data_IF_647209892571
#
_entry.id   IF_647209892571
#
_cell.length_a   1.000
_cell.length_b   1.000
_cell.length_c   1.000
_cell.angle_alpha   90.00
_cell.angle_beta   90.00
_cell.angle_gamma   90.00
#
_symmetry.space_group_name_H-M   'P 1'
#
loop_
_entity.id
_entity.type
_entity.pdbx_description
1 polymer ?
#
# COMPACT_ATOMS: atom_id res chain seq x y z
N UNK A 1 -3.96 18.36 3.73
CA UNK A 1 -4.55 18.93 2.15
C UNK A 1 -5.13 17.23 1.25
N UNK A 2 -5.78 17.66 0.84
CA UNK A 2 -6.67 16.49 0.25
C UNK A 2 -6.54 16.46 -1.46
N UNK A 3 -6.16 15.93 -2.30
CA UNK A 3 -6.15 16.10 -3.72
C UNK A 3 -6.51 15.31 -4.10
N UNK A 4 -7.23 15.42 -5.18
CA UNK A 4 -7.63 14.63 -6.11
C UNK A 4 -9.64 14.85 -6.06
N UNK A 5 -9.99 14.45 -6.64
CA UNK A 5 -11.94 14.32 -6.16
C UNK A 5 -12.50 13.63 -5.23
N UNK A 6 -12.70 13.98 -3.84
CA UNK A 6 -12.78 13.36 -2.63
C UNK A 6 -13.77 11.90 -2.83
N UNK A 7 -14.61 12.23 -4.01
CA UNK A 7 -15.47 10.55 -3.88
C UNK A 7 -14.80 9.44 -4.62
N UNK A 8 -13.91 9.81 -5.98
CA UNK A 8 -13.19 8.91 -6.97
C UNK A 8 -12.17 8.53 -6.79
N UNK A 9 -10.72 9.70 -6.23
CA UNK A 9 -9.52 9.75 -6.02
C UNK A 9 -8.96 10.50 -5.39
N UNK A 10 -8.02 10.33 -4.72
CA UNK A 10 -7.11 11.05 -3.75
C UNK A 10 -6.75 10.55 -2.84
N UNK A 11 -5.49 11.57 -2.47
CA UNK A 11 -5.06 11.13 -0.80
C UNK A 11 -5.02 12.33 -0.14
N UNK A 12 -5.14 11.72 0.92
CA UNK A 12 -4.55 13.02 2.23
C UNK A 12 -2.72 12.86 2.11
N UNK A 13 -2.51 14.23 2.15
CA UNK A 13 -1.15 14.87 2.20
C UNK A 13 -1.43 15.65 3.69
N UNK A 14 0.41 15.60 4.16
CA UNK A 14 0.33 16.33 5.41
C UNK A 14 1.59 16.81 5.18
N UNK A 15 2.13 17.75 6.17
CA UNK A 15 3.58 18.31 5.65
C UNK A 15 4.37 17.08 6.52
N UNK A 16 4.11 15.99 7.36
CA UNK A 16 4.69 15.39 8.42
C UNK A 16 4.91 14.29 7.38
N UNK A 17 4.61 13.42 6.27
CA UNK A 17 4.89 12.56 5.05
C UNK A 17 5.95 13.31 4.68
N UNK A 18 6.04 14.11 4.46
CA UNK A 18 7.22 14.83 3.32
C UNK A 18 8.11 15.34 3.94
N UNK A 19 8.35 14.98 5.94
CA UNK A 19 9.57 14.99 6.19
C UNK A 19 10.80 13.83 5.45
N UNK A 20 12.14 14.66 5.79
CA UNK A 20 13.41 13.24 5.20
C UNK A 20 13.15 12.29 5.98
N UNK A 21 13.21 11.27 4.93
CA UNK A 21 12.85 9.96 5.83
C UNK A 21 14.32 8.83 5.27
N UNK A 22 14.78 8.67 4.09
CA UNK A 22 15.34 7.82 3.37
C UNK A 22 17.01 7.90 4.42
N UNK A 23 17.47 9.18 3.99
CA UNK A 23 18.75 9.44 4.66
C UNK A 23 18.58 10.21 5.70
N UNK A 24 18.21 11.13 6.15
CA UNK A 24 18.18 11.89 7.37
C UNK A 24 17.29 11.57 8.45
N UNK A 25 16.52 10.56 8.24
CA UNK A 25 15.15 9.48 9.14
C UNK A 25 14.93 10.82 10.42
N UNK A 26 14.22 11.80 9.59
CA UNK A 26 13.53 12.78 10.36
C UNK A 26 12.59 12.17 10.68
N UNK A 27 11.87 11.76 9.97
CA UNK A 27 10.40 11.16 9.90
C UNK A 27 10.01 9.96 10.85
N UNK A 28 10.86 9.24 11.18
CA UNK A 28 11.60 7.93 11.90
C UNK A 28 11.41 8.55 13.25
N UNK A 29 12.32 9.73 13.11
CA UNK A 29 12.66 10.02 14.71
C UNK A 29 12.40 11.37 15.45
N UNK A 30 10.72 11.14 14.92
CA UNK A 30 9.70 12.56 15.33
C UNK A 30 9.21 11.90 16.89
N UNK A 31 8.93 12.93 17.94
CA UNK A 31 8.61 12.42 18.92
C UNK A 31 7.11 12.86 18.54
N UNK A 32 6.44 12.38 19.20
CA UNK A 32 4.84 12.65 19.52
C UNK A 32 4.80 12.80 21.27
N UNK A 33 5.15 13.84 21.93
CA UNK A 33 4.55 14.47 23.10
C UNK A 33 5.78 13.84 23.77
N UNK A 34 7.19 13.56 23.41
CA UNK A 34 8.37 13.53 23.96
C UNK A 34 8.35 11.99 23.87
N UNK A 35 7.46 11.15 23.27
CA UNK A 35 7.55 9.44 22.79
C UNK A 35 8.01 9.27 21.00
N UNK A 36 9.09 8.37 21.19
CA UNK A 36 8.99 7.81 19.74
C UNK A 36 8.07 7.46 19.22
N UNK A 37 7.63 8.02 17.75
CA UNK A 37 6.36 7.05 16.91
C UNK A 37 6.90 5.85 16.70
N UNK A 38 5.68 4.84 16.29
CA UNK A 38 5.67 3.77 15.42
C UNK A 38 5.19 3.91 14.42
N UNK A 39 4.97 3.11 13.14
CA UNK A 39 4.38 3.83 11.46
C UNK A 39 3.87 1.90 11.49
N UNK A 40 2.76 2.54 11.32
CA UNK A 40 2.14 1.11 10.86
C UNK A 40 1.45 1.17 9.28
N UNK A 41 2.05 0.45 8.57
CA UNK A 41 2.01 -0.03 7.30
C UNK A 41 1.07 -1.27 6.82
N UNK A 42 0.54 -0.95 5.61
CA UNK A 42 -0.57 -2.47 4.78
C UNK A 42 0.82 -2.84 4.46
N UNK A 43 1.15 -3.99 4.23
CA UNK A 43 1.38 -4.84 3.22
C UNK A 43 0.93 -5.56 2.21
N UNK A 44 1.28 -5.14 0.46
CA UNK A 44 0.53 -5.45 -0.58
C UNK A 44 -0.93 -4.49 -0.54
N UNK A 45 -1.14 -3.36 -0.18
CA UNK A 45 -2.30 -2.59 -0.21
C UNK A 45 -3.28 -2.80 -1.15
N UNK A 46 -2.62 -2.50 -2.41
CA UNK A 46 -3.53 -2.19 -3.72
C UNK A 46 -4.03 -3.30 -3.92
N UNK A 47 -3.07 -4.40 -3.70
CA UNK A 47 -3.56 -5.84 -4.46
C UNK A 47 -4.38 -6.51 -3.43
N UNK A 48 -4.11 -5.93 -1.63
CA UNK A 48 -5.20 -6.46 -0.93
C UNK A 48 -6.84 -5.86 -0.69
N UNK A 49 -6.70 -4.30 -0.91
CA UNK A 49 -8.00 -3.85 -1.48
C UNK A 49 -8.69 -4.34 -2.55
N UNK A 50 -8.14 -4.68 -3.09
CA UNK A 50 -8.67 -5.18 -5.16
C UNK A 50 -9.59 -6.08 -4.67
N UNK A 51 -8.68 -7.29 -4.22
CA UNK A 51 -9.10 -8.97 -3.74
C UNK A 51 -10.40 -8.81 -2.75
N UNK A 52 -10.75 -7.54 -1.41
CA UNK A 52 -11.10 -7.76 -0.52
C UNK A 52 -12.52 -6.86 -0.92
N UNK A 53 -12.40 -5.81 -1.90
CA UNK A 53 -13.44 -5.19 -1.81
C UNK A 53 -14.09 -5.50 -3.48
N UNK A 54 -13.66 -5.82 -4.21
CA UNK A 54 -14.21 -6.74 -5.33
C UNK A 54 -14.65 -8.26 -5.02
N UNK A 55 -14.05 -8.71 -4.85
CA UNK A 55 -14.22 -10.24 -4.74
C UNK A 55 -14.11 -10.85 -3.20
N UNK A 56 -14.13 -9.95 -2.09
CA UNK A 56 -14.39 -10.82 -0.77
C UNK A 56 -12.99 -11.67 -0.42
N UNK A 57 -12.22 -11.17 -0.96
CA UNK A 57 -11.15 -12.72 -0.93
C UNK A 57 -9.68 -12.30 -0.13
N UNK A 58 -9.54 -13.21 0.88
CA UNK A 58 -8.53 -12.09 1.41
C UNK A 58 -6.79 -12.96 0.71
N UNK A 59 -5.90 -11.66 0.76
CA UNK A 59 -4.68 -11.94 -0.13
C UNK A 59 -3.31 -12.86 0.69
N UNK A 60 -3.95 -13.65 1.66
CA UNK A 60 -2.94 -14.24 2.95
C UNK A 60 -1.83 -13.29 3.46
N UNK A 61 -0.99 -13.78 4.01
CA UNK A 61 -0.17 -13.05 4.99
C UNK A 61 1.22 -12.40 3.94
N UNK A 62 1.65 -13.41 2.84
CA UNK A 62 2.62 -13.27 2.32
C UNK A 62 2.83 -13.24 1.12
N UNK A 63 1.45 -12.00 0.30
CA UNK A 63 1.41 -11.72 -1.13
C UNK A 63 2.75 -12.23 -2.20
N UNK A 64 3.30 -11.00 -1.42
CA UNK A 64 4.85 -10.93 -2.67
C UNK A 64 5.67 -12.00 -2.46
N UNK A 65 5.73 -12.59 -1.76
CA UNK A 65 6.59 -13.76 -1.46
C UNK A 65 5.83 -15.15 -1.88
N UNK A 66 4.71 -15.38 -1.86
CA UNK A 66 3.72 -16.47 -2.64
C UNK A 66 3.79 -16.08 -4.17
N UNK A 67 3.78 -14.63 -4.67
CA UNK A 67 4.13 -14.57 -5.86
C UNK A 67 5.39 -14.98 -6.20
N UNK A 68 6.46 -14.41 -5.95
CA UNK A 68 8.03 -14.75 -5.71
C UNK A 68 8.10 -16.19 -5.92
N UNK A 69 7.78 -16.90 -4.99
CA UNK A 69 8.13 -18.24 -5.34
C UNK A 69 7.08 -18.84 -6.63
N UNK A 70 6.02 -18.52 -7.00
CA UNK A 70 5.27 -19.36 -7.99
C UNK A 70 5.55 -19.06 -9.15
N UNK A 71 6.69 -17.50 -9.38
CA UNK A 71 7.05 -16.89 -10.57
C UNK A 71 8.55 -17.84 -10.62
N UNK A 72 9.10 -18.07 -9.25
CA UNK A 72 10.83 -18.06 -9.38
C UNK A 72 11.32 -17.21 -9.43
N UNK A 73 11.04 -15.57 -8.88
CA UNK A 73 11.31 -14.75 -8.58
C UNK A 73 11.25 -14.12 -7.38
N UNK A 74 12.74 -14.50 -6.96
CA UNK A 74 12.58 -14.17 -5.29
C UNK A 74 13.07 -12.84 -4.77
N UNK A 75 13.48 -11.90 -5.89
CA UNK A 75 13.37 -10.42 -5.59
C UNK A 75 12.04 -9.79 -5.40
N UNK A 76 12.04 -9.48 -4.09
CA UNK A 76 10.58 -8.65 -3.03
C UNK A 76 10.59 -7.57 -4.14
N UNK A 77 11.37 -6.77 -4.39
CA UNK A 77 11.18 -5.47 -4.95
C UNK A 77 10.96 -5.85 -6.44
N UNK A 78 10.89 -6.85 -7.27
CA UNK A 78 10.95 -7.23 -9.15
C UNK A 78 9.57 -7.07 -8.46
N UNK A 79 9.02 -8.36 -7.74
CA UNK A 79 7.40 -8.37 -7.17
C UNK A 79 6.78 -7.34 -7.05
N UNK A 80 7.26 -6.44 -6.15
CA UNK A 80 5.95 -5.43 -5.66
C UNK A 80 6.28 -4.44 -7.19
N UNK A 81 7.65 -3.84 -7.48
CA UNK A 81 7.58 -2.99 -8.78
C UNK A 81 6.11 -3.70 -9.64
N UNK A 82 6.22 -5.42 -10.15
CA UNK A 82 5.57 -5.84 -11.21
C UNK A 82 3.69 -5.36 -10.26
N UNK A 83 3.55 -5.83 -9.27
CA UNK A 83 2.01 -5.42 -9.09
C UNK A 83 1.74 -3.64 -9.00
N UNK A 84 2.68 -3.28 -8.21
CA UNK A 84 2.00 -1.68 -8.66
C UNK A 84 2.19 -1.18 -9.95
N UNK A 85 2.88 -1.64 -11.00
CA UNK A 85 3.08 -0.90 -12.38
C UNK A 85 1.85 -1.91 -12.94
N UNK A 86 1.95 -3.22 -12.90
CA UNK A 86 0.57 -3.86 -13.65
C UNK A 86 -1.24 -3.36 -13.12
N UNK A 87 -0.93 -2.98 -12.10
CA UNK A 87 -2.34 -2.57 -11.10
C UNK A 87 -2.68 -1.36 -11.38
N UNK A 88 -1.41 -0.42 -11.40
CA UNK A 88 -1.49 1.19 -12.09
C UNK A 88 -1.76 1.51 -13.38
N UNK A 89 -1.57 0.67 -14.32
CA UNK A 89 -1.46 0.81 -16.05
C UNK A 89 -3.24 0.50 -16.37
N UNK A 90 -3.32 1.18 -17.66
CA UNK A 90 -4.62 0.87 -18.41
C UNK A 90 -4.49 -0.08 -19.34
N UNK A 91 -3.72 -0.54 -19.46
CA UNK A 91 -3.67 -1.86 -20.48
C UNK A 91 -1.86 -2.51 -20.07
N UNK A 92 -2.03 -3.68 -20.77
CA UNK A 92 -0.51 -4.57 -20.30
C UNK A 92 0.89 -4.29 -21.07
N UNK A 93 0.38 -3.42 -22.18
CA UNK A 93 1.64 -2.98 -22.89
C UNK A 93 2.72 -1.64 -21.84
N UNK A 94 1.66 -0.83 -21.66
CA UNK A 94 1.64 0.14 -20.76
C UNK A 94 2.32 -0.46 -19.44
N UNK A 95 2.13 -1.11 -18.75
CA UNK A 95 2.64 -2.36 -17.28
C UNK A 95 3.73 -2.80 -18.01
N UNK A 96 4.16 -3.20 -18.73
CA UNK A 96 5.29 -4.17 -19.38
C UNK A 96 6.70 -2.95 -19.46
N UNK A 97 5.89 -1.93 -20.28
CA UNK A 97 7.07 -0.57 -20.48
C UNK A 97 7.53 -0.45 -19.59
N UNK A 98 6.39 0.09 -18.44
CA UNK A 98 6.74 0.58 -16.93
C UNK A 98 7.79 -0.07 -16.16
N UNK A 99 7.64 -1.73 -16.16
CA UNK A 99 8.37 -2.23 -15.69
C UNK A 99 9.85 -3.04 -15.86
N UNK A 100 10.31 -2.47 -17.06
CA UNK A 100 11.23 -2.04 -18.00
C UNK A 100 11.99 -0.90 -17.12
N UNK A 101 11.50 -0.08 -16.98
CA UNK A 101 12.56 1.01 -16.27
C UNK A 101 12.66 0.50 -14.98
N UNK A 102 12.06 -0.13 -14.14
CA UNK A 102 12.74 -1.28 -12.89
C UNK A 102 13.07 -2.37 -13.02
N UNK A 103 13.92 -2.76 -14.08
CA UNK A 103 14.93 -3.82 -14.50
C UNK A 103 13.86 -4.91 -15.08
N UNK A 104 12.62 -5.38 -14.95
CA UNK A 104 12.18 -6.46 -15.00
C UNK A 104 12.08 -6.75 -16.18
N UNK A 105 12.50 -7.94 -16.88
CA UNK A 105 12.45 -7.98 -17.88
C UNK A 105 11.01 -8.70 -18.53
N UNK A 106 10.69 -8.95 -20.43
CA UNK A 106 9.74 -9.67 -20.57
C UNK A 106 9.09 -10.98 -20.17
N UNK A 107 10.16 -11.81 -19.99
CA UNK A 107 10.39 -13.12 -19.47
C UNK A 107 10.17 -13.19 -17.96
N UNK A 108 10.84 -11.80 -17.08
CA UNK A 108 10.27 -12.18 -15.69
C UNK A 108 8.55 -11.77 -15.03
N UNK A 109 8.60 -10.34 -16.65
CA UNK A 109 6.74 -10.38 -16.54
C UNK A 109 6.00 -10.85 -16.69
N UNK A 110 5.99 -11.98 -17.82
CA UNK A 110 5.50 -12.87 -18.08
C UNK A 110 5.21 -14.34 -17.08
N UNK A 111 6.28 -14.34 -16.04
CA UNK A 111 6.13 -15.20 -15.23
C UNK A 111 5.44 -14.46 -13.90
N UNK A 112 5.57 -13.08 -13.65
CA UNK A 112 5.17 -12.84 -12.51
C UNK A 112 3.20 -12.85 -13.06
N UNK A 113 3.07 -12.28 -14.50
CA UNK A 113 1.66 -12.30 -14.27
C UNK A 113 0.92 -13.59 -14.49
N UNK A 114 1.67 -14.91 -14.97
CA UNK A 114 0.89 -15.95 -14.74
C UNK A 114 1.24 -16.31 -13.46
N UNK A 115 2.28 -16.45 -12.53
CA UNK A 115 1.73 -16.35 -10.92
C UNK A 115 0.38 -15.70 -10.28
N UNK A 116 0.45 -14.62 -10.83
CA UNK A 116 -0.73 -13.78 -10.06
C UNK A 116 -1.88 -14.22 -10.69
N UNK A 117 -2.14 -14.74 -12.19
CA UNK A 117 -3.52 -15.52 -12.24
C UNK A 117 -3.32 -16.68 -11.90
N UNK A 118 -2.25 -17.78 -11.61
CA UNK A 118 -2.30 -18.69 -10.77
C UNK A 118 -2.94 -18.64 -9.09
N UNK A 119 -2.26 -17.48 -8.40
CA UNK A 119 -2.84 -17.59 -7.03
C UNK A 119 -3.85 -16.62 -7.01
N UNK A 120 -4.26 -15.62 -7.43
CA UNK A 120 -5.44 -14.76 -7.62
C UNK A 120 -5.86 -14.55 -8.66
N UNK A 121 -6.71 -15.65 -9.48
CA UNK A 121 -7.15 -15.66 -10.58
C UNK A 121 -8.31 -14.66 -10.93
N UNK A 122 -8.94 -13.81 -9.44
CA UNK A 122 -9.96 -12.88 -9.68
C UNK A 122 -9.17 -11.49 -9.57
N UNK A 123 -8.08 -11.13 -9.32
CA UNK A 123 -7.07 -10.10 -9.53
C UNK A 123 -7.22 -9.72 -10.86
N UNK A 124 -7.76 -8.43 -11.07
CA UNK A 124 -7.92 -7.72 -12.39
C UNK A 124 -6.37 -6.47 -12.44
N UNK A 125 -5.10 -7.02 -13.20
CA UNK A 125 -4.53 -6.29 -13.55
C UNK A 125 -5.03 -5.54 -14.79
N UNK A 126 -3.76 -4.32 -15.31
CA UNK A 126 -4.27 -3.35 -16.43
C UNK A 126 -5.24 -2.87 -16.31
N UNK A 127 -5.76 -2.07 -15.07
CA UNK A 127 -7.14 -1.60 -15.30
C UNK A 127 -7.33 -0.43 -14.85
N UNK A 128 -5.82 0.24 -14.30
CA UNK A 128 -5.75 1.84 -13.51
C UNK A 128 -6.24 1.94 -12.08
N UNK A 129 -6.56 0.76 -11.50
CA UNK A 129 -6.65 0.62 -9.96
C UNK A 129 -6.30 1.21 -9.21
N UNK A 130 -4.71 2.46 -9.65
CA UNK A 130 -4.37 2.92 -8.43
C UNK A 130 -4.79 4.07 -7.85
N UNK A 131 -5.97 4.49 -8.63
CA UNK A 131 -6.53 5.62 -8.03
C UNK A 131 -7.86 5.22 -7.26
N UNK A 132 -8.29 4.59 -7.48
CA UNK A 132 -9.74 3.84 -6.76
C UNK A 132 -8.64 3.07 -5.12
N UNK A 133 -7.39 2.11 -5.23
CA UNK A 133 -6.99 2.09 -4.16
C UNK A 133 -6.21 3.18 -3.13
N UNK A 134 -6.16 3.94 -3.64
CA UNK A 134 -5.42 5.11 -3.44
C UNK A 134 -6.41 6.09 -2.31
N UNK A 135 -8.13 6.07 -3.21
CA UNK A 135 -8.88 6.93 -2.33
C UNK A 135 -9.62 5.85 -0.83
N UNK A 136 -9.53 4.45 -1.27
CA UNK A 136 -10.26 3.42 -0.21
C UNK A 136 -9.03 3.85 0.59
N UNK A 137 -7.26 3.74 0.44
CA UNK A 137 -6.40 3.92 1.93
C UNK A 137 -6.85 5.55 2.79
N UNK A 138 -7.07 6.35 1.76
CA UNK A 138 -7.58 7.82 2.19
C UNK A 138 -9.08 7.75 3.34
N UNK A 139 -9.39 6.81 3.08
CA UNK A 139 -10.98 6.54 3.93
C UNK A 139 -10.61 5.49 4.60
N UNK A 140 -9.58 4.37 4.88
CA UNK A 140 -9.35 3.71 5.70
C UNK A 140 -8.40 4.91 6.93
N UNK A 141 -7.62 5.50 6.39
CA UNK A 141 -6.75 6.09 7.07
C UNK A 141 -7.70 7.43 8.18
N UNK A 142 -8.71 7.73 7.26
CA UNK A 142 -9.61 8.93 7.75
C UNK A 142 -10.61 8.47 8.72
N UNK A 143 -10.97 7.02 8.67
CA UNK A 143 -11.48 6.07 10.30
C UNK A 143 -10.50 6.29 11.02
N UNK A 144 -9.68 5.39 10.90
CA UNK A 144 -8.27 5.71 11.95
C UNK A 144 -8.01 6.72 12.33
N UNK A 145 -8.08 7.72 12.05
CA UNK A 145 -7.54 9.34 12.72
C UNK A 145 -8.93 9.81 13.53
N UNK A 146 -10.09 9.68 13.38
CA UNK A 146 -11.35 9.75 13.85
C UNK A 146 -11.11 9.30 15.04
N UNK A 147 -11.39 7.64 14.61
CA UNK A 147 -11.19 6.92 16.50
C UNK A 147 -9.95 7.59 16.69
N UNK A 148 -8.82 7.33 16.44
CA UNK A 148 -7.80 8.18 17.13
C UNK A 148 -8.07 9.23 18.17
N UNK A 149 -8.97 10.17 17.29
CA UNK A 149 -9.35 11.22 17.65
C UNK A 149 -10.06 11.81 19.26
N UNK A 150 -11.53 10.28 19.10
CA UNK A 150 -12.06 10.15 19.75
C UNK A 150 -11.17 9.07 21.41
N UNK A 151 -10.46 8.77 20.68
CA UNK A 151 -9.56 8.19 22.15
C UNK A 151 -8.99 9.11 22.78
N UNK A 152 -8.51 10.25 22.22
CA UNK A 152 -7.22 10.99 22.75
C UNK A 152 -5.70 10.74 22.31
N UNK A 153 -5.81 9.88 20.84
CA UNK A 153 -4.62 9.18 20.19
C UNK A 153 -4.05 10.23 19.08
N UNK A 154 -3.51 10.39 19.31
CA UNK A 154 -2.64 11.00 18.10
C UNK A 154 -2.09 10.43 17.07
N UNK A 155 -2.70 10.61 15.56
CA UNK A 155 -2.56 10.06 14.42
C UNK A 155 -2.20 10.63 13.75
N UNK A 156 -1.02 10.60 13.21
CA UNK A 156 -0.31 11.36 11.78
C UNK A 156 -0.01 10.48 9.98
N UNK A 157 -1.03 11.02 9.63
CA UNK A 157 -1.19 9.76 8.22
C UNK A 157 0.32 9.99 7.41
N UNK A 158 0.53 8.94 6.62
CA UNK A 158 2.18 8.54 5.81
C UNK A 158 1.21 8.01 4.58
N UNK A 159 1.05 8.35 3.96
CA UNK A 159 0.36 7.51 2.94
C UNK A 159 -0.56 6.51 3.35
N UNK A 160 -0.08 5.60 3.07
CA UNK A 160 -1.38 4.02 3.08
C UNK A 160 -1.11 3.71 4.99
N UNK A 161 0.17 4.43 5.36
CA UNK A 161 0.33 4.12 7.06
C UNK A 161 -0.31 4.99 7.79
N UNK A 162 -0.46 4.57 9.40
CA UNK A 162 -0.39 6.03 10.49
C UNK A 162 0.67 5.67 11.26
N UNK A 163 1.17 7.08 11.73
CA UNK A 163 2.17 7.39 12.87
C UNK A 163 1.60 7.58 13.94
N UNK A 164 1.75 6.94 15.15
CA UNK A 164 1.02 6.95 16.50
C UNK A 164 2.28 7.23 17.45
N UNK A 165 2.27 7.75 18.69
CA UNK A 165 2.97 7.16 20.02
C UNK A 165 3.37 5.88 20.15
N UNK A 166 4.76 5.39 20.36
CA UNK A 166 5.33 4.08 20.24
C UNK A 166 3.91 3.02 21.12
N UNK A 167 3.49 3.27 22.48
CA UNK A 167 2.84 2.86 23.13
C UNK A 167 1.20 2.25 22.79
N UNK A 168 1.20 3.35 21.65
CA UNK A 168 -0.50 3.06 20.61
C UNK A 168 -0.41 2.22 19.68
N UNK A 169 0.93 1.67 19.25
CA UNK A 169 1.20 0.72 18.10
C UNK A 169 0.46 -0.47 18.29
N UNK A 170 0.01 -1.36 19.12
CA UNK A 170 -1.14 -2.77 19.11
C UNK A 170 -2.29 -1.92 18.74
N UNK A 171 -2.70 -1.18 19.17
CA UNK A 171 -3.82 -0.06 18.53
C UNK A 171 -4.21 0.62 17.58
N UNK A 172 -3.27 0.78 17.12
CA UNK A 172 -2.78 1.05 15.64
C UNK A 172 -2.97 0.07 14.66
N UNK A 173 -2.09 -0.90 14.98
CA UNK A 173 -2.33 -2.12 14.17
C UNK A 173 -3.94 -2.63 13.63
N UNK A 174 -4.64 -3.01 15.16
CA UNK A 174 -5.98 -3.27 15.53
C UNK A 174 -6.88 -2.24 14.87
N UNK A 175 -6.54 -1.15 14.98
CA UNK A 175 -7.81 -0.46 14.05
C UNK A 175 -7.81 -0.08 12.77
N UNK A 176 -6.31 -0.32 12.37
CA UNK A 176 -6.32 -0.18 10.92
C UNK A 176 -6.75 -1.52 10.41
N UNK A 177 -6.72 -2.67 10.87
CA UNK A 177 -7.76 -3.84 10.73
C UNK A 177 -8.91 -3.77 10.58
N UNK A 178 -9.55 -2.89 10.99
CA UNK A 178 -11.04 -3.23 11.64
C UNK A 178 -11.47 -1.88 10.49
N UNK A 179 -11.16 -0.93 10.26
CA UNK A 179 -11.00 0.39 9.23
C UNK A 179 -11.73 -0.40 7.94
#
# INVERSE_FOLDING_TARGET
LYKGDPFSEGRLYTSFQNLPDRLARVRINTLIDGEPIAEIDFNANHLRLQLAVLHQQDAGHTPYEDIGAASGINDRQSVKAFITRAMGADNRDAAMNSCKTEGITNVMFEALEAACAKLYPDLKLFIGWTHQAQNLEGQILKKVMLQGLDEGIVCLPVHDAVAVPKRHQFWAVKTMMRA
#
